data_IF_586756223512
#
_entry.id   IF_586756223512
#
_cell.length_a   1.000
_cell.length_b   1.000
_cell.length_c   1.000
_cell.angle_alpha   90.00
_cell.angle_beta   90.00
_cell.angle_gamma   90.00
#
_symmetry.space_group_name_H-M   'P 1'
#
loop_
_entity.id
_entity.type
_entity.pdbx_description
1 polymer ?
#
# COMPACT_ATOMS: atom_id res chain seq x y z
N UNK A 1 -81.24 -27.33 -52.96
CA UNK A 1 -80.62 -27.83 -52.17
C UNK A 1 -78.89 -27.67 -51.79
N UNK A 2 -78.40 -26.61 -51.49
CA UNK A 2 -76.92 -26.14 -51.38
C UNK A 2 -76.40 -26.36 -50.16
N UNK A 3 -75.62 -27.23 -50.09
CA UNK A 3 -74.78 -27.50 -48.31
C UNK A 3 -73.12 -26.40 -49.05
N UNK A 4 -73.23 -25.69 -47.73
CA UNK A 4 -72.57 -24.88 -47.58
C UNK A 4 -71.12 -25.63 -47.12
N UNK A 5 -69.69 -25.78 -47.45
CA UNK A 5 -68.75 -26.21 -46.70
C UNK A 5 -68.01 -25.19 -45.90
N UNK A 6 -68.17 -24.85 -44.87
CA UNK A 6 -67.41 -24.33 -44.07
C UNK A 6 -65.97 -24.75 -43.51
N UNK A 7 -64.80 -23.72 -44.18
CA UNK A 7 -63.70 -23.92 -43.79
C UNK A 7 -63.11 -23.54 -42.94
N UNK A 8 -63.00 -24.10 -41.81
CA UNK A 8 -62.17 -23.95 -40.58
C UNK A 8 -60.75 -23.79 -40.72
N UNK A 9 -60.02 -22.42 -40.71
CA UNK A 9 -59.07 -22.40 -41.20
C UNK A 9 -58.41 -22.36 -39.90
N UNK A 10 -57.48 -23.17 -39.71
CA UNK A 10 -56.92 -23.48 -38.47
C UNK A 10 -55.43 -22.76 -38.65
N UNK A 11 -55.27 -21.88 -37.64
CA UNK A 11 -54.61 -20.42 -37.79
C UNK A 11 -53.05 -20.98 -36.79
N UNK A 12 -52.10 -21.40 -37.48
CA UNK A 12 -51.10 -21.50 -36.60
C UNK A 12 -50.51 -20.52 -36.15
N UNK A 13 -50.63 -20.42 -34.93
CA UNK A 13 -49.21 -19.53 -34.27
C UNK A 13 -48.19 -19.71 -34.50
N UNK A 14 -47.68 -19.22 -35.17
CA UNK A 14 -46.00 -19.41 -34.97
C UNK A 14 -45.48 -18.80 -33.47
N UNK A 15 -45.39 -19.27 -32.85
CA UNK A 15 -44.67 -19.11 -31.71
C UNK A 15 -43.05 -18.86 -32.05
N UNK A 16 -42.75 -17.39 -32.55
CA UNK A 16 -41.29 -18.03 -32.75
C UNK A 16 -40.63 -17.13 -31.42
N UNK A 17 -40.28 -18.43 -30.69
CA UNK A 17 -38.98 -18.54 -29.92
C UNK A 17 -37.97 -18.21 -30.60
N UNK A 18 -37.17 -17.08 -30.30
CA UNK A 18 -36.02 -16.35 -30.61
C UNK A 18 -35.26 -17.63 -30.26
N UNK A 19 -34.47 -18.14 -30.74
CA UNK A 19 -33.05 -18.83 -30.62
C UNK A 19 -32.42 -18.45 -28.95
N UNK A 20 -32.36 -19.40 -28.18
CA UNK A 20 -32.17 -18.84 -26.57
C UNK A 20 -30.48 -18.73 -26.23
N UNK A 21 -29.46 -19.65 -27.95
CA UNK A 21 -28.21 -19.74 -27.74
C UNK A 21 -27.75 -18.54 -27.16
N UNK A 22 -28.11 -17.20 -27.91
CA UNK A 22 -26.84 -16.42 -27.53
C UNK A 22 -27.09 -16.07 -26.09
N UNK A 23 -28.56 -15.84 -25.45
CA UNK A 23 -28.43 -15.88 -23.79
C UNK A 23 -27.57 -16.97 -23.33
N UNK A 24 -27.12 -17.97 -24.14
CA UNK A 24 -26.83 -19.07 -23.11
C UNK A 24 -24.94 -19.17 -23.11
N UNK A 25 -24.75 -18.36 -24.78
CA UNK A 25 -23.33 -18.24 -25.11
C UNK A 25 -23.10 -16.63 -23.79
N UNK A 26 -23.85 -15.87 -23.62
CA UNK A 26 -23.36 -14.56 -23.03
C UNK A 26 -23.27 -14.92 -21.80
N UNK A 27 -23.89 -15.89 -20.96
CA UNK A 27 -23.84 -16.18 -19.61
C UNK A 27 -22.69 -17.14 -19.78
N UNK A 28 -22.27 -17.94 -20.44
CA UNK A 28 -21.21 -18.98 -20.54
C UNK A 28 -20.05 -17.97 -20.25
N UNK A 29 -19.91 -16.78 -21.19
CA UNK A 29 -18.99 -16.05 -21.31
C UNK A 29 -18.61 -15.31 -19.73
N UNK A 30 -19.74 -14.61 -19.48
CA UNK A 30 -19.96 -14.05 -18.20
C UNK A 30 -19.40 -14.83 -17.22
N UNK A 31 -19.61 -15.84 -17.17
CA UNK A 31 -19.45 -17.08 -15.65
C UNK A 31 -17.84 -17.14 -15.96
N UNK A 32 -16.95 -17.28 -16.81
CA UNK A 32 -15.62 -17.70 -16.98
C UNK A 32 -14.77 -16.33 -17.33
N UNK A 33 -15.28 -15.31 -17.26
CA UNK A 33 -14.84 -14.24 -17.41
C UNK A 33 -14.99 -13.79 -15.61
N UNK A 34 -16.05 -13.71 -15.12
CA UNK A 34 -16.55 -13.71 -12.98
C UNK A 34 -15.10 -14.74 -12.65
N UNK A 35 -14.99 -16.15 -13.16
CA UNK A 35 -14.37 -17.10 -12.67
C UNK A 35 -12.80 -16.66 -13.09
N UNK A 36 -12.08 -16.65 -14.11
CA UNK A 36 -10.87 -15.87 -14.27
C UNK A 36 -10.44 -14.43 -13.52
N UNK A 37 -11.72 -13.55 -13.24
CA UNK A 37 -11.26 -12.95 -12.19
C UNK A 37 -11.26 -13.09 -10.56
N UNK A 38 -12.03 -14.08 -10.34
CA UNK A 38 -11.64 -14.91 -9.18
C UNK A 38 -10.46 -15.60 -8.87
N UNK A 39 -10.29 -16.36 -9.80
CA UNK A 39 -8.97 -17.19 -9.23
C UNK A 39 -7.79 -16.17 -9.24
N UNK A 40 -7.64 -14.99 -10.47
CA UNK A 40 -6.88 -14.17 -10.82
C UNK A 40 -6.08 -13.62 -9.55
N UNK A 41 -7.31 -12.78 -8.78
CA UNK A 41 -7.36 -11.97 -7.45
C UNK A 41 -7.24 -13.19 -5.97
N UNK A 42 -8.04 -14.43 -6.32
CA UNK A 42 -7.79 -14.84 -4.82
C UNK A 42 -7.42 -16.38 -4.67
N UNK A 43 -6.73 -16.72 -6.03
CA UNK A 43 -5.59 -17.69 -5.92
C UNK A 43 -4.64 -17.53 -6.66
N UNK A 44 -3.16 -16.61 -5.90
CA UNK A 44 -2.42 -16.41 -6.60
C UNK A 44 -1.22 -17.51 -6.26
N UNK A 45 -0.49 -17.80 -7.47
CA UNK A 45 -0.05 -19.04 -7.76
C UNK A 45 1.50 -19.25 -6.92
N UNK A 46 1.30 -19.06 -5.66
CA UNK A 46 2.69 -19.03 -5.15
C UNK A 46 3.08 -20.13 -4.98
N UNK A 47 4.19 -20.40 -5.16
CA UNK A 47 4.66 -22.37 -4.35
C UNK A 47 4.97 -22.01 -3.29
N UNK A 48 4.37 -22.33 -2.44
CA UNK A 48 4.64 -22.51 -0.67
C UNK A 48 5.72 -23.75 -1.24
N UNK A 49 6.85 -22.83 -0.72
CA UNK A 49 8.64 -23.98 -0.35
C UNK A 49 8.09 -24.33 0.72
N UNK A 50 8.01 -25.27 0.80
CA UNK A 50 7.80 -26.55 1.96
C UNK A 50 9.35 -26.95 2.42
N UNK A 51 10.09 -25.94 2.82
CA UNK A 51 11.40 -26.77 2.70
C UNK A 51 12.04 -26.05 4.26
N UNK A 52 12.39 -26.21 5.15
CA UNK A 52 12.77 -26.21 6.51
C UNK A 52 14.49 -26.00 6.06
N UNK A 53 14.91 -24.65 6.37
CA UNK A 53 16.26 -24.49 6.03
C UNK A 53 17.04 -25.25 7.36
N UNK A 54 18.35 -25.70 7.33
CA UNK A 54 18.68 -26.44 8.66
C UNK A 54 19.71 -25.25 8.19
N UNK A 55 19.88 -25.27 9.22
CA UNK A 55 21.38 -23.88 9.21
C UNK A 55 21.91 -24.41 10.48
N UNK A 56 23.14 -24.48 10.25
CA UNK A 56 24.42 -25.05 11.01
C UNK A 56 24.99 -23.72 12.14
N UNK A 57 24.28 -22.42 11.81
CA UNK A 57 24.22 -21.44 12.65
C UNK A 57 23.22 -20.46 13.18
N UNK A 58 23.33 -19.51 13.78
CA UNK A 58 22.50 -18.41 14.64
C UNK A 58 22.30 -17.76 14.67
N UNK A 59 21.33 -16.85 15.02
CA UNK A 59 21.19 -15.71 14.27
C UNK A 59 22.12 -14.60 14.73
N UNK A 60 23.03 -14.68 15.98
CA UNK A 60 24.55 -14.18 16.33
C UNK A 60 25.51 -14.09 15.45
N UNK A 61 25.31 -15.33 14.35
CA UNK A 61 26.89 -15.77 13.52
C UNK A 61 26.87 -15.17 12.26
N UNK A 62 28.13 -14.32 12.01
CA UNK A 62 28.30 -13.71 10.95
C UNK A 62 27.91 -13.83 9.75
N UNK A 63 28.15 -15.62 10.19
CA UNK A 63 27.22 -16.49 8.67
C UNK A 63 25.88 -15.94 8.53
N UNK A 64 25.10 -15.87 9.65
CA UNK A 64 23.35 -15.54 9.08
C UNK A 64 23.50 -14.25 8.41
N UNK A 65 24.28 -13.14 8.92
CA UNK A 65 24.54 -11.87 8.52
C UNK A 65 24.46 -11.88 6.57
N UNK A 66 25.80 -12.71 6.47
CA UNK A 66 26.32 -12.64 5.29
C UNK A 66 25.27 -13.54 4.16
N UNK A 67 24.38 -14.82 5.14
CA UNK A 67 23.15 -15.42 4.63
C UNK A 67 22.16 -14.81 3.84
N UNK A 68 21.78 -13.92 4.67
CA UNK A 68 20.25 -13.29 4.84
C UNK A 68 20.50 -11.48 4.00
N UNK A 69 21.59 -11.02 3.77
CA UNK A 69 22.28 -9.87 3.53
C UNK A 69 22.13 -10.51 1.34
N UNK A 70 22.61 -11.81 1.47
CA UNK A 70 22.79 -11.94 0.15
C UNK A 70 21.07 -12.69 -0.36
N UNK A 71 20.70 -13.18 0.43
CA UNK A 71 19.50 -14.44 0.03
C UNK A 71 17.68 -13.16 -0.04
N UNK A 72 18.30 -12.51 0.79
CA UNK A 72 16.62 -11.67 0.91
C UNK A 72 17.31 -10.06 -0.28
N UNK A 73 17.89 -9.84 -0.75
CA UNK A 73 17.96 -8.93 -1.64
C UNK A 73 18.11 -7.64 -1.40
N UNK A 74 17.97 -6.47 -0.07
CA UNK A 74 18.67 -5.50 -0.01
C UNK A 74 19.81 -5.79 1.16
N UNK A 75 20.89 -5.25 1.17
CA UNK A 75 21.79 -5.91 2.01
C UNK A 75 21.57 -5.54 3.78
N UNK A 76 22.22 -6.09 4.60
CA UNK A 76 22.18 -5.44 6.28
C UNK A 76 22.81 -4.22 6.06
N UNK A 77 22.74 -3.79 7.10
CA UNK A 77 23.53 -1.93 7.31
C UNK A 77 23.64 -2.26 8.81
N UNK A 78 24.46 -1.71 8.98
CA UNK A 78 25.23 -1.56 10.39
C UNK A 78 24.68 0.00 10.38
N UNK A 79 25.10 0.32 11.54
CA UNK A 79 25.12 2.37 12.38
C UNK A 79 23.29 2.56 12.49
N UNK A 80 22.40 1.61 12.51
CA UNK A 80 21.16 2.35 12.81
C UNK A 80 20.59 2.41 13.80
N UNK A 81 19.79 3.34 14.62
CA UNK A 81 19.15 3.41 15.89
C UNK A 81 16.99 3.32 15.33
N UNK A 82 17.03 2.22 16.02
CA UNK A 82 15.49 2.03 16.03
C UNK A 82 14.79 2.40 17.16
N UNK A 83 13.96 3.25 17.37
CA UNK A 83 13.11 3.66 18.97
C UNK A 83 11.61 3.39 18.38
N UNK A 84 11.59 2.20 19.57
CA UNK A 84 9.77 2.07 19.40
C UNK A 84 9.17 3.37 19.97
N UNK A 85 7.72 3.19 19.28
CA UNK A 85 6.75 3.92 19.34
C UNK A 85 5.37 2.92 19.66
N UNK A 86 4.85 3.57 20.99
CA UNK A 86 3.67 2.72 21.33
C UNK A 86 2.39 3.26 21.03
N UNK A 87 1.26 2.95 20.54
CA UNK A 87 0.01 3.50 20.35
C UNK A 87 0.28 5.50 19.99
N UNK A 88 -1.45 5.92 19.64
CA UNK A 88 -1.32 6.99 18.66
C UNK A 88 -0.42 7.90 19.83
N UNK A 89 -0.90 8.27 21.24
CA UNK A 89 -0.11 9.28 21.62
C UNK A 89 0.96 9.54 22.01
N UNK A 90 1.79 8.30 21.36
CA UNK A 90 3.82 8.35 21.23
C UNK A 90 3.74 8.65 20.24
N UNK A 91 3.09 7.52 18.73
CA UNK A 91 3.37 7.40 17.64
C UNK A 91 2.57 8.72 16.78
N UNK A 92 1.78 9.63 16.93
CA UNK A 92 1.23 10.68 16.25
C UNK A 92 2.08 12.03 16.07
N UNK A 93 2.52 12.55 18.20
CA UNK A 93 3.23 13.30 17.84
C UNK A 93 4.57 13.31 17.58
N UNK A 94 5.34 11.94 17.54
CA UNK A 94 6.96 11.78 16.80
C UNK A 94 6.78 12.00 15.24
N UNK A 95 5.72 11.43 14.59
CA UNK A 95 5.46 11.52 12.91
C UNK A 95 5.42 13.16 12.83
N UNK A 96 4.20 13.70 13.36
CA UNK A 96 4.09 15.28 13.34
C UNK A 96 5.29 16.15 13.50
N UNK A 97 6.27 16.03 14.75
CA UNK A 97 7.04 16.66 15.05
C UNK A 97 8.16 16.35 13.39
N UNK A 98 8.48 14.92 13.10
CA UNK A 98 8.89 14.44 12.25
C UNK A 98 8.65 15.30 10.76
N UNK A 99 7.38 15.54 10.45
CA UNK A 99 7.14 16.17 9.69
C UNK A 99 7.06 17.80 9.81
N UNK A 100 7.26 18.73 10.56
CA UNK A 100 7.19 19.94 10.91
C UNK A 100 8.90 20.30 11.30
N UNK A 101 9.36 19.24 11.15
CA UNK A 101 11.09 19.51 11.22
C UNK A 101 12.07 19.47 9.77
N UNK A 102 11.02 19.16 8.87
CA UNK A 102 11.26 18.92 7.55
C UNK A 102 11.88 20.21 6.84
N UNK A 103 13.21 19.78 5.74
CA UNK A 103 13.65 20.89 5.30
C UNK A 103 13.87 21.03 3.85
N UNK A 104 14.01 19.78 3.71
CA UNK A 104 13.84 19.12 1.67
C UNK A 104 12.68 18.76 1.33
N UNK A 105 12.88 16.86 2.15
CA UNK A 105 11.63 16.39 1.46
C UNK A 105 10.68 15.75 2.21
N UNK A 106 9.26 15.24 2.29
CA UNK A 106 8.81 14.50 3.41
C UNK A 106 8.57 13.47 1.82
N UNK A 107 8.30 12.21 1.95
CA UNK A 107 7.91 10.76 0.92
C UNK A 107 7.20 10.11 2.23
N UNK A 108 5.79 10.21 1.85
CA UNK A 108 4.65 9.60 2.88
C UNK A 108 3.89 8.53 2.29
N UNK A 109 3.86 7.40 2.36
CA UNK A 109 3.25 6.48 1.84
C UNK A 109 2.07 5.25 3.36
N UNK A 110 0.65 5.75 3.39
CA UNK A 110 -0.29 5.26 3.65
C UNK A 110 -1.11 4.38 3.40
N UNK A 111 -1.85 3.21 4.49
CA UNK A 111 -2.66 2.50 3.44
C UNK A 111 -4.13 3.18 3.91
N UNK A 112 -3.89 3.66 5.18
CA UNK A 112 -5.33 4.13 5.88
C UNK A 112 -5.21 5.36 6.11
N UNK A 113 -6.32 6.40 5.77
CA UNK A 113 -6.31 7.86 5.74
C UNK A 113 -7.87 8.33 5.79
N UNK A 114 -8.55 8.24 6.82
CA UNK A 114 -9.94 8.38 7.36
C UNK A 114 -10.16 10.15 8.01
N UNK A 115 -10.88 10.50 7.05
CA UNK A 115 -11.33 11.83 8.11
C UNK A 115 -11.36 11.96 9.36
N UNK A 116 -11.08 13.01 9.85
CA UNK A 116 -10.93 12.93 11.45
C UNK A 116 -9.77 13.63 11.90
N UNK A 117 -9.40 14.03 13.11
CA UNK A 117 -8.94 15.17 13.93
C UNK A 117 -7.19 14.82 13.43
N UNK A 118 -7.05 13.22 13.68
CA UNK A 118 -5.86 12.35 13.31
C UNK A 118 -5.16 13.35 11.75
N UNK A 119 -6.12 12.79 10.48
CA UNK A 119 -5.80 12.93 9.47
C UNK A 119 -6.06 14.25 8.84
N UNK A 120 -6.89 15.81 9.99
CA UNK A 120 -6.28 16.88 9.68
C UNK A 120 -5.20 17.47 10.02
N UNK A 121 -4.83 17.04 11.50
CA UNK A 121 -3.61 17.40 11.61
C UNK A 121 -2.40 17.22 11.06
N UNK A 122 -2.14 15.73 10.33
CA UNK A 122 -1.42 15.57 9.48
C UNK A 122 -1.38 16.30 7.66
N UNK A 123 -2.65 16.49 7.85
CA UNK A 123 -2.94 17.09 6.40
C UNK A 123 -2.25 18.69 7.03
N UNK A 124 -2.75 19.40 7.49
CA UNK A 124 -2.58 20.72 8.39
C UNK A 124 -0.25 20.87 8.24
N UNK A 125 -0.06 19.40 8.88
CA UNK A 125 1.35 19.75 9.34
C UNK A 125 2.31 19.36 7.63
N UNK A 126 1.70 18.40 6.47
CA UNK A 126 2.30 18.75 5.15
C UNK A 126 1.85 19.82 4.42
N UNK A 127 0.65 20.32 4.30
CA UNK A 127 0.48 21.28 3.48
C UNK A 127 1.39 22.78 3.83
N UNK A 128 1.29 22.74 5.69
CA UNK A 128 2.36 23.98 5.67
C UNK A 128 3.89 23.61 5.22
N UNK A 129 4.29 22.65 5.33
CA UNK A 129 5.90 22.19 4.60
C UNK A 129 5.92 22.24 2.99
N UNK A 130 4.75 22.41 2.22
CA UNK A 130 4.47 22.28 1.10
C UNK A 130 4.57 23.71 0.58
N UNK A 131 4.01 24.38 1.08
CA UNK A 131 4.03 26.25 1.26
C UNK A 131 4.87 26.75 1.46
N UNK A 132 6.07 25.85 2.45
CA UNK A 132 7.42 26.49 2.98
C UNK A 132 8.76 25.95 2.10
N UNK A 133 7.90 25.71 0.67
CA UNK A 133 8.70 24.54 -0.07
C UNK A 133 9.64 23.58 -0.02
N UNK A 134 9.21 22.77 1.01
CA UNK A 134 9.53 21.40 1.22
C UNK A 134 9.10 20.59 -0.05
N UNK A 135 9.17 19.91 -0.59
CA UNK A 135 8.90 18.99 -1.71
C UNK A 135 8.60 17.61 -1.41
N UNK A 136 6.91 17.39 -0.75
CA UNK A 136 6.17 16.48 -0.01
C UNK A 136 5.69 15.64 -1.28
N UNK A 137 5.53 14.29 -1.07
CA UNK A 137 4.85 13.47 -2.01
C UNK A 137 4.60 12.64 -1.19
N UNK A 138 2.74 12.34 -1.10
CA UNK A 138 1.68 11.80 -0.58
C UNK A 138 1.42 10.70 -1.14
N UNK A 139 1.49 9.20 -1.18
CA UNK A 139 0.60 8.40 -2.09
C UNK A 139 -0.10 7.10 -1.16
N UNK A 140 -1.31 7.19 -1.23
CA UNK A 140 -2.51 6.54 -0.06
C UNK A 140 -3.03 5.67 -1.51
N UNK A 141 -3.17 4.58 -0.83
CA UNK A 141 -3.80 3.16 -1.68
C UNK A 141 -5.64 3.79 -1.72
N UNK A 142 -5.85 3.22 -2.65
CA UNK A 142 -7.55 3.72 -3.25
C UNK A 142 -8.20 2.84 -2.24
N UNK A 143 -7.90 1.88 -1.58
CA UNK A 143 -9.07 1.49 -0.54
C UNK A 143 -9.31 1.56 0.73
N UNK A 144 -8.06 1.82 1.29
CA UNK A 144 -7.91 2.69 2.49
C UNK A 144 -8.74 4.26 2.46
N UNK A 145 -8.83 4.47 1.61
CA UNK A 145 -9.31 5.84 1.35
C UNK A 145 -10.69 6.35 1.30
N UNK A 146 -11.34 6.76 2.48
CA UNK A 146 -12.99 7.07 2.96
C UNK A 146 -13.12 8.32 1.83
N UNK A 147 -12.24 9.46 1.57
CA UNK A 147 -12.53 10.12 0.62
C UNK A 147 -11.58 10.78 -0.01
N UNK A 148 -11.07 9.48 -1.00
CA UNK A 148 -10.08 10.47 -2.37
C UNK A 148 -10.37 11.91 -2.63
N UNK A 149 -11.75 12.63 -1.72
CA UNK A 149 -12.02 13.88 -2.50
C UNK A 149 -12.17 14.60 -1.49
N UNK A 150 -11.28 14.10 -0.03
CA UNK A 150 -12.19 14.73 1.16
C UNK A 150 -11.55 16.21 1.51
N UNK A 151 -11.70 16.52 2.86
CA UNK A 151 -11.10 17.84 3.04
C UNK A 151 -9.82 18.16 2.94
N UNK A 152 -8.87 16.88 3.93
CA UNK A 152 -7.54 17.25 3.92
C UNK A 152 -7.10 16.80 2.55
N UNK A 153 -6.89 15.86 1.91
CA UNK A 153 -6.93 15.82 0.35
C UNK A 153 -6.86 17.16 -0.59
N UNK A 154 -7.87 17.33 -0.52
CA UNK A 154 -7.82 19.10 -0.91
C UNK A 154 -7.10 19.94 -0.44
N UNK A 155 -6.85 20.00 1.09
CA UNK A 155 -6.17 21.27 1.60
C UNK A 155 -4.50 21.11 1.14
N UNK A 156 -4.17 19.72 1.63
CA UNK A 156 -2.56 19.13 0.57
C UNK A 156 -2.44 19.60 -0.46
N UNK A 157 -3.43 19.29 -1.64
CA UNK A 157 -3.48 19.46 -3.06
C UNK A 157 -3.04 21.27 -3.07
N UNK A 158 -3.88 21.63 -2.75
CA UNK A 158 -3.91 23.18 -2.63
C UNK A 158 -2.91 23.83 -2.35
N UNK A 159 -1.93 22.93 -1.44
CA UNK A 159 -0.97 23.80 -0.85
C UNK A 159 0.42 23.02 -1.45
N UNK A 160 0.24 22.69 -2.39
CA UNK A 160 1.26 22.25 -3.49
C UNK A 160 2.08 20.55 -3.01
N UNK A 161 1.20 19.73 -2.24
CA UNK A 161 1.25 18.11 -1.65
C UNK A 161 1.53 17.64 -3.20
N UNK A 162 2.05 17.02 -3.36
CA UNK A 162 2.13 16.10 -4.72
C UNK A 162 1.40 14.76 -4.06
N UNK A 163 -0.09 14.62 -4.51
CA UNK A 163 -0.94 13.33 -3.91
C UNK A 163 -1.28 12.59 -4.98
N UNK A 164 -1.21 11.31 -4.85
CA UNK A 164 -0.82 10.17 -5.77
C UNK A 164 -1.97 9.42 -5.07
N UNK A 165 -2.61 8.64 -5.80
CA UNK A 165 -3.63 7.34 -5.76
C UNK A 165 -3.15 6.00 -6.00
N UNK A 166 -2.46 5.10 -5.18
CA UNK A 166 -1.98 4.07 -5.76
C UNK A 166 -3.17 3.40 -6.19
N UNK A 167 -2.84 1.99 -7.45
CA UNK A 167 -3.53 1.83 -7.94
C UNK A 167 -5.11 1.75 -8.10
N UNK A 168 -5.42 2.93 -8.41
CA UNK A 168 -6.85 3.07 -8.06
C UNK A 168 -8.28 2.48 -8.70
N UNK A 169 -7.89 2.20 -10.58
CA UNK A 169 -8.75 1.24 -11.26
C UNK A 169 -7.75 0.06 -11.83
N UNK A 170 -7.61 -0.92 -11.25
CA UNK A 170 -6.97 -2.39 -11.76
C UNK A 170 -7.88 -3.74 -11.76
N UNK A 171 -9.01 -4.15 -12.21
CA UNK A 171 -10.00 -4.85 -11.99
C UNK A 171 -9.59 -6.31 -12.00
N UNK A 172 -8.27 -6.32 -12.44
CA UNK A 172 -7.24 -8.02 -12.99
C UNK A 172 -6.06 -7.59 -11.25
N UNK A 173 -6.51 -7.00 -10.47
CA UNK A 173 -5.87 -7.02 -9.28
C UNK A 173 -5.89 -6.24 -8.11
N UNK A 174 -7.34 -6.17 -7.84
CA UNK A 174 -7.95 -5.25 -6.58
C UNK A 174 -7.40 -6.05 -5.90
N UNK A 175 -6.90 -7.20 -5.16
CA UNK A 175 -6.24 -7.54 -4.17
C UNK A 175 -4.90 -6.98 -4.01
N UNK A 176 -3.97 -6.63 -4.75
CA UNK A 176 -2.82 -6.21 -4.83
C UNK A 176 -3.05 -4.40 -4.51
N UNK A 177 -2.72 -4.54 -3.22
CA UNK A 177 -3.11 -3.23 -2.94
C UNK A 177 -1.78 -3.46 -1.76
N UNK A 178 -0.99 -1.71 -1.50
CA UNK A 178 0.31 -1.47 -0.79
C UNK A 178 -0.58 -1.61 0.87
N UNK A 179 -0.16 -2.40 1.47
CA UNK A 179 -0.17 -2.33 2.64
C UNK A 179 0.77 -1.19 4.08
N UNK A 180 1.99 -0.88 2.84
CA UNK A 180 2.72 -0.20 3.44
C UNK A 180 2.56 1.41 4.05
N UNK A 181 2.79 1.46 5.60
CA UNK A 181 3.27 2.73 6.38
C UNK A 181 4.27 2.93 6.35
N UNK A 182 4.46 4.15 5.04
CA UNK A 182 6.37 4.62 5.10
C UNK A 182 6.26 5.81 5.59
N UNK A 183 7.06 7.16 6.91
CA UNK A 183 7.28 8.10 6.49
C UNK A 183 8.63 8.27 6.17
N UNK A 184 9.43 9.05 5.08
CA UNK A 184 10.19 9.34 4.88
C UNK A 184 10.49 11.04 5.02
N UNK A 185 11.53 11.55 5.63
CA UNK A 185 11.99 12.95 6.28
C UNK A 185 13.20 13.26 5.89
N UNK A 186 13.65 13.90 5.01
CA UNK A 186 15.26 14.54 4.69
C UNK A 186 15.76 13.43 4.00
N UNK A 187 14.94 12.18 3.85
CA UNK A 187 15.82 10.56 3.50
C UNK A 187 16.94 10.59 4.46
N UNK A 188 16.79 11.30 5.99
CA UNK A 188 17.66 10.83 7.29
C UNK A 188 16.99 10.45 8.19
N UNK A 189 15.64 10.07 8.06
CA UNK A 189 14.77 10.29 9.51
C UNK A 189 13.07 9.35 8.97
N UNK A 190 13.23 8.07 9.01
CA UNK A 190 11.90 7.60 8.73
C UNK A 190 11.22 6.90 9.69
N UNK A 191 9.99 6.60 9.40
CA UNK A 191 8.76 5.55 10.01
C UNK A 191 8.51 4.67 9.61
N UNK A 192 8.06 3.79 10.48
CA UNK A 192 7.50 2.05 9.70
C UNK A 192 6.57 1.81 10.57
N UNK A 193 5.69 1.02 10.22
CA UNK A 193 5.05 0.26 11.43
C UNK A 193 3.44 0.05 10.96
N UNK A 194 2.87 -0.70 12.20
CA UNK A 194 1.31 -0.66 11.74
C UNK A 194 0.07 0.38 11.72
N UNK A 195 0.15 1.69 12.57
CA UNK A 195 -0.37 2.42 12.26
C UNK A 195 -1.39 3.18 11.17
N UNK A 196 -2.21 3.23 11.51
CA UNK A 196 -2.94 4.04 10.07
C UNK A 196 -3.23 5.63 10.25
N UNK A 197 -3.32 6.69 9.53
CA UNK A 197 -4.26 7.91 9.78
C UNK A 197 -5.42 8.16 10.19
N UNK A 198 -6.40 7.71 11.13
CA UNK A 198 -7.64 7.74 11.37
C UNK A 198 -7.43 7.70 13.17
N UNK A 199 -8.67 8.32 13.71
CA UNK A 199 -8.98 8.38 15.46
C UNK A 199 -9.40 7.14 15.97
N UNK A 200 -9.31 5.86 15.10
CA UNK A 200 -9.03 4.67 15.88
C UNK A 200 -8.04 4.23 16.39
N UNK A 201 -7.06 5.31 16.01
CA UNK A 201 -5.14 5.00 16.52
C UNK A 201 -4.84 5.78 18.01
N UNK A 202 -6.15 6.94 18.36
CA UNK A 202 -6.16 7.43 19.32
C UNK A 202 -5.66 7.18 20.91
N UNK A 203 -4.63 8.03 21.40
CA UNK A 203 -4.45 7.94 22.60
C UNK A 203 -3.69 6.14 22.99
N UNK A 204 -3.80 5.66 24.19
CA UNK A 204 -2.87 4.50 24.49
C UNK A 204 -3.53 3.17 24.15
N UNK A 205 -4.58 3.68 23.14
CA UNK A 205 -5.29 2.00 22.66
C UNK A 205 -6.19 1.13 24.14
N UNK A 206 -6.19 1.79 25.09
CA UNK A 206 -6.84 1.07 26.54
C UNK A 206 -8.19 1.28 26.48
N UNK A 207 -8.52 2.44 25.94
CA UNK A 207 -10.20 2.50 26.06
C UNK A 207 -10.91 1.58 24.44
N UNK A 208 -12.11 1.04 25.08
CA UNK A 208 -13.13 0.43 24.27
C UNK A 208 -13.26 1.13 22.50
N UNK A 209 -12.90 0.45 21.27
CA UNK A 209 -12.85 0.91 20.50
C UNK A 209 -12.06 2.10 19.66
N UNK A 210 -10.49 1.84 20.98
CA UNK A 210 -9.93 3.05 20.39
C UNK A 210 -8.81 1.45 20.01
N UNK A 211 -7.55 1.34 19.14
CA UNK A 211 -6.71 0.31 18.99
C UNK A 211 -4.92 0.62 18.84
N UNK A 212 -4.90 -0.78 19.32
CA UNK A 212 -3.13 -0.84 20.05
C UNK A 212 -2.29 -1.12 18.72
N UNK A 213 -1.16 -0.10 18.38
CA UNK A 213 -0.52 -0.40 17.34
C UNK A 213 1.30 -0.26 18.14
N UNK A 214 2.11 -0.73 17.37
CA UNK A 214 3.79 -0.40 17.22
C UNK A 214 4.19 0.43 16.05
N UNK A 215 4.93 1.25 15.90
CA UNK A 215 5.26 1.85 15.36
C UNK A 215 7.33 2.41 15.57
N UNK A 216 7.79 2.11 14.52
CA UNK A 216 9.38 2.51 14.57
C UNK A 216 9.72 3.71 14.09
N UNK A 217 10.42 4.79 15.17
CA UNK A 217 11.37 5.95 14.55
C UNK A 217 12.88 4.92 13.75
N UNK A 218 13.13 5.16 12.97
CA UNK A 218 14.38 4.74 12.60
C UNK A 218 15.61 5.92 12.26
N UNK A 219 16.83 6.02 12.26
CA UNK A 219 17.70 6.39 11.51
C UNK A 219 19.07 5.74 11.45
N UNK A 220 19.54 6.29 10.67
CA UNK A 220 21.12 5.73 10.00
C UNK A 220 20.63 5.34 8.51
N UNK A 221 21.81 4.41 7.78
CA UNK A 221 21.46 3.94 6.55
C UNK A 221 20.84 3.15 6.08
N UNK A 222 19.59 2.46 7.03
CA UNK A 222 18.52 1.60 6.46
C UNK A 222 17.36 2.50 6.11
N UNK A 223 17.55 3.72 6.33
CA UNK A 223 16.61 4.52 5.81
C UNK A 223 16.63 4.72 4.14
N UNK A 224 17.57 4.69 3.83
CA UNK A 224 17.50 4.66 2.31
C UNK A 224 17.05 3.23 1.64
N UNK A 225 16.84 2.48 2.69
CA UNK A 225 15.94 1.41 1.98
C UNK A 225 14.44 1.55 2.40
N UNK A 226 14.20 2.21 3.44
CA UNK A 226 12.61 2.68 3.39
C UNK A 226 11.93 3.62 2.16
N UNK A 227 13.06 4.26 2.04
CA UNK A 227 12.93 5.54 0.75
C UNK A 227 12.78 4.61 -0.40
N UNK A 228 13.44 3.78 -0.53
CA UNK A 228 13.44 2.81 -1.57
C UNK A 228 12.22 1.96 -1.74
N UNK A 229 11.81 1.55 -0.80
CA UNK A 229 10.32 0.93 -0.48
C UNK A 229 9.27 2.03 -0.46
N UNK A 230 9.59 3.23 -0.31
CA UNK A 230 7.97 4.20 -1.02
C UNK A 230 8.54 4.42 -2.42
N UNK A 231 10.11 4.42 -3.06
CA UNK A 231 9.75 4.61 -4.63
C UNK A 231 9.27 3.34 -5.38
N UNK A 232 9.29 2.16 -4.58
CA UNK A 232 8.81 1.47 -5.96
C UNK A 232 7.33 1.55 -6.17
N UNK A 233 6.60 2.04 -5.42
CA UNK A 233 5.25 2.82 -5.83
C UNK A 233 4.89 3.38 -6.18
N UNK A 234 5.67 4.70 -5.71
CA UNK A 234 6.01 5.90 -6.08
C UNK A 234 5.72 5.70 -8.05
N UNK A 235 6.37 5.28 -8.35
CA UNK A 235 7.41 4.92 -9.55
C UNK A 235 6.40 4.21 -10.47
N UNK A 236 6.21 3.20 -10.28
CA UNK A 236 4.48 2.26 -10.50
C UNK A 236 3.22 3.05 -10.99
N UNK A 237 3.06 4.43 -9.68
CA UNK A 237 2.06 5.27 -9.97
C UNK A 237 1.97 6.31 -10.88
N UNK A 238 3.13 7.10 -10.50
CA UNK A 238 3.36 8.18 -11.27
C UNK A 238 4.69 8.41 -12.59
N UNK A 239 5.28 7.25 -12.77
CA UNK A 239 6.47 6.83 -13.26
C UNK A 239 7.45 8.13 -13.47
N UNK A 240 7.55 8.83 -12.25
CA UNK A 240 8.11 9.73 -11.95
C UNK A 240 9.66 8.97 -10.99
N UNK A 241 10.63 9.37 -10.97
CA UNK A 241 12.08 8.65 -10.01
C UNK A 241 12.73 10.17 -9.35
N UNK A 242 12.08 9.48 -8.14
CA UNK A 242 12.79 11.07 -7.60
C UNK A 242 14.19 9.99 -6.64
N UNK A 243 15.24 11.72 -6.55
CA UNK A 243 16.30 10.81 -6.76
C UNK A 243 17.16 11.71 -6.53
N UNK A 244 19.02 11.66 -5.87
CA UNK A 244 19.76 13.19 -5.76
C UNK A 244 19.12 12.67 -4.24
N UNK A 245 20.66 13.93 -3.68
CA UNK A 245 20.76 14.49 -2.25
C UNK A 245 19.54 14.66 -1.19
N UNK A 246 18.44 15.05 -2.28
CA UNK A 246 17.52 15.44 -1.46
C UNK A 246 16.62 14.38 -0.77
N UNK A 247 16.65 12.99 -1.65
CA UNK A 247 16.02 11.75 -1.51
C UNK A 247 16.70 10.72 -0.75
N UNK A 248 18.19 10.38 -0.78
CA UNK A 248 18.83 9.65 -0.73
C UNK A 248 20.51 10.62 -0.10
N UNK A 249 20.27 11.35 0.69
CA UNK A 249 21.67 11.84 1.07
C UNK A 249 22.45 10.59 2.03
N UNK A 250 23.96 10.98 1.69
CA UNK A 250 24.69 10.78 2.40
C UNK A 250 24.23 10.53 3.88
N UNK A 251 24.40 8.59 4.72
CA UNK A 251 23.74 8.34 5.38
C UNK A 251 25.15 8.18 6.62
N UNK A 252 24.42 9.20 7.88
CA UNK A 252 25.64 9.14 8.97
C UNK A 252 24.89 7.59 10.20
N UNK A 253 25.84 7.35 10.50
CA UNK A 253 25.76 5.88 11.98
C UNK A 253 24.82 7.12 12.81
N UNK A 254 23.80 6.63 12.92
CA UNK A 254 22.92 6.93 14.25
C UNK A 254 23.10 6.19 15.81
N UNK A 255 23.24 5.07 15.51
CA UNK A 255 23.36 3.81 16.53
C UNK A 255 24.26 3.28 16.20
N UNK A 256 23.87 1.21 17.00
CA UNK A 256 24.77 0.02 16.42
C UNK A 256 23.92 -0.57 15.94
N UNK A 257 22.78 -0.63 15.24
CA UNK A 257 21.72 -1.74 15.95
C UNK A 257 22.03 -1.91 13.50
N UNK A 258 21.89 -3.25 13.84
CA UNK A 258 22.13 -4.18 12.32
C UNK A 258 20.81 -4.17 11.56
N UNK A 259 20.28 -3.48 10.26
CA UNK A 259 18.96 -3.20 10.37
C UNK A 259 19.12 -3.50 8.60
N UNK A 260 17.31 -4.31 8.10
CA UNK A 260 17.12 -4.56 6.71
C UNK A 260 15.74 -4.26 6.57
N UNK A 261 15.28 -3.55 5.51
CA UNK A 261 13.78 -3.12 5.23
C UNK A 261 13.44 -4.45 4.36
N UNK A 262 13.26 -5.18 4.84
CA UNK A 262 12.81 -6.43 4.13
C UNK A 262 10.93 -6.54 2.97
N UNK A 263 10.88 -6.09 1.96
CA UNK A 263 9.73 -5.74 1.03
C UNK A 263 8.59 -7.00 0.90
N UNK A 264 7.49 -7.08 1.08
CA UNK A 264 6.88 -7.84 0.69
C UNK A 264 5.79 -7.45 -0.24
N UNK A 265 5.67 -7.73 -1.12
CA UNK A 265 4.54 -7.37 -2.53
C UNK A 265 4.02 -9.12 -3.01
N UNK A 266 2.10 -8.41 -3.66
CA UNK A 266 1.64 -9.65 -4.05
C UNK A 266 1.87 -9.83 -5.55
N UNK A 267 3.00 -9.84 -5.94
CA UNK A 267 3.34 -9.96 -7.06
C UNK A 267 4.39 -10.86 -7.78
N UNK A 268 4.77 -11.09 -8.23
CA UNK A 268 6.43 -11.16 -9.21
C UNK A 268 6.87 -10.32 -8.51
N UNK A 269 8.46 -10.79 -7.68
CA UNK A 269 10.01 -9.84 -7.52
C UNK A 269 9.51 -9.75 -5.86
N UNK A 270 8.46 -9.91 -5.14
CA UNK A 270 8.87 -9.70 -3.86
C UNK A 270 9.90 -10.52 -3.29
N UNK A 271 9.93 -9.79 -1.99
CA UNK A 271 11.81 -10.22 -1.62
C UNK A 271 11.36 -11.41 -0.78
N UNK A 272 9.22 -11.38 -0.19
CA UNK A 272 9.20 -12.55 0.34
C UNK A 272 8.77 -13.51 -0.44
N UNK A 273 8.67 -13.99 -1.62
CA UNK A 273 9.20 -14.88 -2.89
C UNK A 273 10.01 -15.52 -2.71
N UNK A 274 11.01 -14.84 -2.14
CA UNK A 274 12.81 -15.66 -2.37
C UNK A 274 12.79 -16.37 -0.89
N UNK A 275 11.55 -16.47 -0.39
CA UNK A 275 12.14 -16.77 1.11
C UNK A 275 11.05 -18.36 0.81
#
# INVERSE_FOLDING_TARGET
>A
MSRRCDSDAVNFRKDGDSPQWPKLIGTAAASSLATLFLVRNFFPAEKKVRHSIRADYTVGDDTFVRTMGNLLGPPLLEGNKVTPLENGDQIFPAMLNGIRSAQRTITFENFLFREGEVSDAFAEALADRARNGVKVHFLQDALGCDAVHGRAIKLMKRAGVAVEIFRFVHFSRINFRTHRKILVIDGVRGFIGGVGIADDWKGTGRTHGLWRDSHYEVRGPVVAQLQQAFMDNWLETRAELLHGDPYFPTQERAGDQTCQIFKSSAGEGSDSGRL
#
